data_IF_538427819576
#
_entry.id   IF_538427819576
#
_cell.length_a   1.000
_cell.length_b   1.000
_cell.length_c   1.000
_cell.angle_alpha   90.00
_cell.angle_beta   90.00
_cell.angle_gamma   90.00
#
_symmetry.space_group_name_H-M   'P 1'
#
loop_
_entity.id
_entity.type
_entity.pdbx_description
1 polymer ?
#
# COMPACT_ATOMS: atom_id res chain seq x y z
N UNK A 1 1.70 -15.05 15.09
CA UNK A 1 3.28 -14.24 15.29
C UNK A 1 4.31 -14.06 14.08
N UNK A 2 4.92 -14.46 13.11
CA UNK A 2 5.84 -14.99 12.14
C UNK A 2 5.26 -14.15 10.63
N UNK A 3 3.81 -14.13 10.73
CA UNK A 3 3.54 -13.46 9.44
C UNK A 3 3.21 -12.14 9.48
N UNK A 4 3.22 -11.74 10.83
CA UNK A 4 3.00 -9.77 11.49
C UNK A 4 4.89 -9.19 11.10
N UNK A 5 6.21 -10.42 11.05
CA UNK A 5 7.19 -9.79 10.96
C UNK A 5 7.76 -10.09 9.47
N UNK A 6 7.22 -11.10 8.95
CA UNK A 6 7.34 -11.44 7.61
C UNK A 6 7.77 -9.87 6.39
N UNK A 7 6.96 -8.81 6.57
CA UNK A 7 7.20 -7.51 5.60
C UNK A 7 8.30 -6.76 6.33
N UNK A 8 8.52 -7.35 7.80
CA UNK A 8 9.57 -6.34 8.66
C UNK A 8 10.89 -7.32 8.38
N UNK A 9 11.18 -8.45 7.84
CA UNK A 9 12.42 -9.44 8.08
C UNK A 9 13.05 -9.63 6.77
N UNK A 10 12.12 -9.29 5.56
CA UNK A 10 12.50 -9.24 3.67
C UNK A 10 13.97 -7.82 4.23
N UNK A 11 13.49 -6.77 4.81
CA UNK A 11 14.46 -5.72 4.80
C UNK A 11 15.68 -6.20 5.65
N UNK A 12 15.45 -6.26 6.66
CA UNK A 12 16.60 -6.97 7.86
C UNK A 12 17.67 -7.87 7.26
N UNK A 13 16.75 -9.31 6.52
CA UNK A 13 17.88 -10.34 6.21
C UNK A 13 18.92 -9.95 5.03
N UNK A 14 18.14 -9.11 3.70
CA UNK A 14 18.57 -8.28 2.41
C UNK A 14 19.70 -7.32 2.92
N UNK A 15 19.52 -6.71 3.94
CA UNK A 15 20.96 -5.91 4.34
C UNK A 15 21.58 -6.26 4.97
N UNK A 16 22.05 -7.97 5.56
CA UNK A 16 22.69 -8.39 6.59
C UNK A 16 23.51 -9.36 5.44
N UNK A 17 23.29 -9.79 4.50
CA UNK A 17 23.66 -11.19 3.28
C UNK A 17 25.08 -10.14 2.69
N UNK A 18 25.15 -8.35 2.80
CA UNK A 18 26.01 -8.28 1.37
C UNK A 18 27.73 -7.62 2.44
N UNK A 19 27.51 -8.22 3.56
CA UNK A 19 28.85 -8.01 4.07
C UNK A 19 30.08 -8.85 3.45
N UNK A 20 30.15 -9.97 3.23
CA UNK A 20 30.51 -11.08 3.11
C UNK A 20 30.72 -11.77 1.86
N UNK A 21 30.87 -10.71 0.44
CA UNK A 21 31.21 -11.48 -0.52
C UNK A 21 31.71 -10.17 -1.68
N UNK A 22 32.90 -9.90 -1.04
CA UNK A 22 33.92 -9.54 -2.42
C UNK A 22 35.47 -10.60 -1.69
N UNK A 23 35.06 -11.20 -3.44
CA UNK A 23 36.22 -12.33 -3.89
C UNK A 23 35.91 -13.54 -4.49
N UNK A 24 36.87 -12.71 -5.50
CA UNK A 24 37.05 -13.88 -6.89
C UNK A 24 36.25 -13.69 -8.13
N UNK A 25 36.81 -13.17 -9.19
CA UNK A 25 36.49 -13.32 -10.42
C UNK A 25 36.54 -14.49 -10.88
N UNK A 26 35.78 -14.64 -12.45
CA UNK A 26 36.33 -15.32 -13.69
C UNK A 26 35.33 -15.24 -14.51
N UNK A 27 35.37 -14.71 -15.67
CA UNK A 27 34.74 -14.73 -17.10
C UNK A 27 34.81 -15.99 -18.01
N UNK A 28 33.74 -16.09 -18.57
CA UNK A 28 33.73 -16.77 -19.97
C UNK A 28 32.53 -16.33 -20.61
N UNK A 29 32.29 -16.14 -21.81
CA UNK A 29 30.83 -16.01 -22.76
C UNK A 29 30.48 -17.24 -23.48
N UNK A 30 29.33 -17.43 -23.34
CA UNK A 30 28.85 -18.62 -24.30
C UNK A 30 27.48 -18.02 -24.96
N UNK A 31 27.42 -18.20 -26.54
CA UNK A 31 26.55 -17.51 -26.99
C UNK A 31 25.85 -18.69 -27.26
N UNK A 32 24.28 -19.09 -27.70
CA UNK A 32 23.83 -19.85 -28.36
C UNK A 32 22.58 -19.24 -28.73
N UNK A 33 22.27 -18.65 -30.51
CA UNK A 33 21.56 -18.65 -31.12
C UNK A 33 20.29 -19.19 -31.22
N UNK A 34 19.09 -18.26 -31.40
CA UNK A 34 18.12 -18.92 -32.47
C UNK A 34 16.56 -19.34 -31.83
N UNK A 35 15.09 -19.22 -31.90
CA UNK A 35 14.38 -18.32 -32.42
C UNK A 35 13.20 -18.48 -32.05
N UNK A 36 12.29 -17.66 -31.66
CA UNK A 36 10.85 -17.59 -31.91
C UNK A 36 9.87 -16.40 -31.42
N UNK A 37 9.42 -15.39 -32.37
CA UNK A 37 8.62 -14.75 -32.20
C UNK A 37 7.53 -14.64 -33.69
N UNK A 38 6.30 -14.68 -33.57
CA UNK A 38 5.58 -13.68 -33.82
C UNK A 38 4.49 -12.81 -33.06
N UNK A 39 4.20 -11.42 -33.13
CA UNK A 39 3.57 -11.06 -34.53
C UNK A 39 3.18 -9.81 -34.19
N UNK A 40 4.04 -8.91 -35.18
CA UNK A 40 3.65 -7.26 -35.01
C UNK A 40 3.83 -6.63 -36.39
N UNK A 41 2.02 -6.79 -37.06
CA UNK A 41 2.12 -6.17 -38.64
C UNK A 41 3.07 -5.28 -38.95
N UNK A 42 3.95 -5.20 -40.11
CA UNK A 42 4.78 -4.48 -41.17
C UNK A 42 3.76 -3.69 -41.84
N UNK A 43 4.09 -2.78 -41.73
CA UNK A 43 3.86 -1.65 -43.38
C UNK A 43 5.16 -0.81 -43.42
N UNK A 44 5.70 -0.59 -44.46
CA UNK A 44 6.39 -0.09 -45.32
C UNK A 44 6.65 1.23 -45.71
N UNK A 45 7.62 1.65 -45.85
CA UNK A 45 8.39 2.34 -47.01
C UNK A 45 9.11 2.85 -47.49
N UNK A 46 10.48 2.30 -47.39
CA UNK A 46 11.51 2.53 -48.55
C UNK A 46 11.87 4.13 -48.89
N UNK A 47 13.52 4.37 -48.77
CA UNK A 47 14.41 4.51 -50.38
C UNK A 47 15.59 5.34 -49.36
N UNK A 48 16.85 4.85 -49.61
CA UNK A 48 18.37 5.78 -49.86
C UNK A 48 18.83 6.67 -49.70
N UNK A 49 19.82 6.97 -49.56
CA UNK A 49 21.36 7.11 -49.61
C UNK A 49 22.32 8.05 -48.87
N UNK A 50 23.36 7.36 -48.60
CA UNK A 50 24.85 7.78 -48.47
C UNK A 50 24.98 9.34 -47.50
N UNK A 51 26.43 9.14 -47.30
CA UNK A 51 27.42 10.13 -46.67
C UNK A 51 27.66 10.24 -44.97
N UNK A 52 28.71 9.74 -45.07
CA UNK A 52 29.93 10.65 -44.57
C UNK A 52 29.94 10.73 -43.02
N UNK A 53 31.07 9.64 -42.45
CA UNK A 53 31.50 10.35 -40.73
C UNK A 53 31.70 11.34 -40.33
N UNK A 54 31.04 11.66 -39.06
CA UNK A 54 31.64 13.12 -38.67
C UNK A 54 31.45 12.51 -37.35
N UNK A 55 32.57 12.17 -36.45
CA UNK A 55 33.29 12.05 -35.26
C UNK A 55 33.49 13.41 -34.55
N UNK A 56 32.31 13.58 -33.57
CA UNK A 56 32.33 15.04 -33.03
C UNK A 56 32.70 14.25 -31.37
N UNK A 57 33.97 14.40 -30.76
CA UNK A 57 34.20 13.92 -29.76
C UNK A 57 33.89 15.60 -28.78
N UNK A 58 33.07 15.80 -27.93
CA UNK A 58 33.06 17.04 -26.65
C UNK A 58 33.44 16.68 -25.28
N UNK A 59 34.13 17.23 -24.91
CA UNK A 59 35.22 16.94 -24.10
C UNK A 59 34.29 17.47 -22.53
N UNK A 60 34.86 16.54 -21.40
CA UNK A 60 34.38 17.05 -20.08
C UNK A 60 33.57 17.89 -19.40
N UNK A 61 32.41 18.19 -18.90
CA UNK A 61 32.50 19.08 -17.62
C UNK A 61 32.35 18.15 -16.05
N UNK A 62 33.64 18.06 -15.67
CA UNK A 62 33.47 17.54 -14.17
C UNK A 62 33.49 18.78 -13.16
N UNK A 63 32.22 19.34 -12.55
CA UNK A 63 32.41 19.71 -11.14
C UNK A 63 31.30 20.00 -10.87
N UNK A 64 29.93 19.56 -9.42
CA UNK A 64 31.27 19.77 -8.12
C UNK A 64 30.22 18.60 -7.46
N UNK A 65 30.94 18.51 -6.79
CA UNK A 65 30.47 17.17 -5.34
C UNK A 65 29.68 17.72 -4.34
N UNK A 66 28.20 17.61 -4.49
CA UNK A 66 27.65 17.62 -2.94
C UNK A 66 26.48 15.96 -2.94
N UNK A 67 26.96 15.20 -2.15
CA UNK A 67 27.19 14.00 -1.54
C UNK A 67 25.59 13.10 -1.84
N UNK A 68 25.68 11.99 -2.86
CA UNK A 68 24.43 11.13 -2.95
C UNK A 68 25.05 10.34 -1.95
N UNK A 69 25.15 10.23 -0.88
CA UNK A 69 24.74 8.92 -0.09
C UNK A 69 23.62 8.47 -0.05
N UNK A 70 22.96 7.75 -0.69
CA UNK A 70 22.10 6.57 -0.16
C UNK A 70 22.15 5.24 -1.21
N UNK A 71 23.71 4.76 -1.24
CA UNK A 71 23.50 3.43 -2.52
C UNK A 71 23.12 2.41 -1.85
N UNK A 72 22.75 2.12 -0.68
CA UNK A 72 22.39 1.06 -0.23
C UNK A 72 21.03 0.88 0.63
N UNK A 73 19.73 0.69 -0.06
CA UNK A 73 18.71 0.11 0.63
C UNK A 73 17.16 1.13 -0.04
N UNK A 74 17.36 1.72 -1.34
CA UNK A 74 16.67 2.51 -2.40
C UNK A 74 16.29 3.63 -1.69
N UNK A 75 16.56 4.68 -2.33
CA UNK A 75 16.32 6.31 -2.10
C UNK A 75 14.84 5.90 -3.77
N UNK A 76 14.01 6.17 -3.64
CA UNK A 76 13.16 6.41 -5.28
C UNK A 76 13.84 7.46 -6.32
N UNK A 77 13.98 7.66 -7.53
CA UNK A 77 14.39 8.35 -8.33
C UNK A 77 12.56 8.06 -8.52
N UNK A 78 12.21 9.26 -8.36
CA UNK A 78 10.98 9.05 -9.27
C UNK A 78 10.36 8.95 -10.46
N UNK A 79 9.23 7.88 -10.87
CA UNK A 79 9.20 7.69 -12.01
C UNK A 79 10.31 6.70 -13.31
N UNK A 80 11.51 6.26 -12.40
CA UNK A 80 12.47 5.46 -13.09
C UNK A 80 11.62 3.87 -13.42
N UNK A 81 12.13 3.24 -14.14
CA UNK A 81 11.60 2.22 -14.27
C UNK A 81 12.36 0.75 -13.54
N UNK A 82 11.75 0.08 -12.31
CA UNK A 82 11.70 -0.76 -11.57
C UNK A 82 11.03 -1.76 -12.07
N UNK A 83 11.88 -3.14 -12.80
CA UNK A 83 11.45 -4.66 -12.64
C UNK A 83 10.87 -4.78 -11.16
N UNK A 84 9.65 -5.64 -11.00
CA UNK A 84 9.46 -6.24 -10.03
C UNK A 84 10.27 -7.13 -9.16
N UNK A 85 11.40 -7.78 -9.40
CA UNK A 85 12.58 -8.26 -8.93
C UNK A 85 13.74 -7.22 -8.26
N UNK A 86 13.50 -5.76 -8.79
CA UNK A 86 14.38 -4.45 -8.15
C UNK A 86 13.23 -3.61 -6.93
N UNK A 87 12.07 -3.91 -7.04
CA UNK A 87 10.99 -3.89 -6.26
C UNK A 87 10.54 -4.13 -4.96
N UNK A 88 11.22 -5.73 -5.06
CA UNK A 88 10.85 -6.23 -3.88
C UNK A 88 12.10 -6.24 -2.81
N UNK A 89 13.37 -5.20 -3.23
CA UNK A 89 14.59 -5.57 -2.92
C UNK A 89 14.30 -3.82 -2.61
N UNK A 90 13.85 -2.91 -2.46
CA UNK A 90 13.85 -1.92 -2.01
C UNK A 90 12.82 -1.40 -0.52
N UNK A 91 13.66 -0.62 0.33
CA UNK A 91 12.82 -0.89 1.57
C UNK A 91 11.58 -0.31 1.50
N UNK A 92 11.68 1.25 0.58
CA UNK A 92 10.72 1.55 0.51
C UNK A 92 9.18 1.22 0.00
N UNK A 93 9.22 0.06 -0.98
CA UNK A 93 8.50 -0.59 -0.84
C UNK A 93 7.40 -1.28 0.27
N UNK A 94 8.61 -2.32 0.99
CA UNK A 94 8.18 -2.52 2.30
C UNK A 94 7.57 -1.90 3.11
N UNK A 95 7.76 -0.54 3.34
CA UNK A 95 7.63 0.42 4.27
C UNK A 95 6.35 1.03 3.88
N UNK A 96 5.66 0.84 2.48
CA UNK A 96 4.44 1.40 1.83
C UNK A 96 3.37 0.18 2.11
N UNK A 97 4.04 -1.40 1.59
CA UNK A 97 3.48 -2.34 1.73
C UNK A 97 3.01 -2.56 3.23
N UNK A 98 3.85 -2.35 4.00
CA UNK A 98 3.39 -2.45 5.45
C UNK A 98 2.09 -1.50 5.76
N UNK A 99 2.42 -0.46 5.79
CA UNK A 99 1.82 0.54 5.43
C UNK A 99 0.11 0.51 5.45
N UNK A 100 -0.13 -0.41 3.67
CA UNK A 100 -1.34 -0.79 3.35
C UNK A 100 -1.87 -1.54 3.71
N UNK A 101 -0.99 -2.74 3.98
CA UNK A 101 -1.13 -3.96 4.91
C UNK A 101 -1.82 -3.99 6.03
N UNK A 102 -1.34 -2.71 6.91
CA UNK A 102 -1.84 -2.38 8.53
C UNK A 102 -2.95 -1.68 8.72
N UNK A 103 -3.22 -0.62 7.19
CA UNK A 103 -4.33 0.07 7.07
C UNK A 103 -5.74 -0.18 6.65
N UNK A 104 -5.00 0.07 5.11
CA UNK A 104 -6.29 -0.43 3.78
C UNK A 104 -7.26 -1.67 4.42
N UNK A 105 -5.87 -2.60 4.70
CA UNK A 105 -6.51 -4.13 4.46
C UNK A 105 -7.06 -4.50 6.10
N UNK A 106 -6.89 -3.81 7.32
CA UNK A 106 -8.05 -4.15 8.54
C UNK A 106 -9.09 -3.14 8.03
N UNK A 107 -9.33 -2.27 7.47
CA UNK A 107 -10.75 -1.61 7.28
C UNK A 107 -11.07 -2.32 6.41
N UNK A 108 -10.82 -3.23 5.16
CA UNK A 108 -11.48 -4.57 4.64
C UNK A 108 -11.88 -5.51 5.61
N UNK A 109 -11.25 -5.93 6.49
CA UNK A 109 -11.45 -6.79 7.41
C UNK A 109 -12.44 -6.60 8.44
N UNK A 110 -12.56 -5.55 8.75
CA UNK A 110 -13.46 -4.59 9.53
C UNK A 110 -15.11 -4.71 8.91
N UNK A 111 -14.92 -4.11 7.75
CA UNK A 111 -15.80 -3.99 6.89
C UNK A 111 -16.41 -5.18 6.60
N UNK A 112 -15.66 -6.45 6.14
CA UNK A 112 -16.08 -7.95 5.91
C UNK A 112 -17.23 -8.67 7.34
N UNK A 113 -16.12 -8.32 8.72
CA UNK A 113 -16.83 -8.65 9.78
C UNK A 113 -17.97 -7.82 10.61
N UNK A 114 -18.81 -6.56 9.90
CA UNK A 114 -19.39 -5.70 10.18
C UNK A 114 -20.68 -6.24 10.30
N UNK A 115 -21.59 -7.26 9.89
CA UNK A 115 -23.05 -8.13 10.26
C UNK A 115 -22.75 -8.84 11.72
N UNK A 116 -21.26 -9.03 11.77
CA UNK A 116 -21.27 -10.25 13.48
C UNK A 116 -21.30 -8.69 14.31
N UNK A 117 -20.34 -8.27 14.03
CA UNK A 117 -19.94 -6.98 14.90
C UNK A 117 -21.41 -6.36 15.40
N UNK A 118 -22.06 -5.83 14.10
CA UNK A 118 -23.61 -5.20 14.50
C UNK A 118 -24.96 -6.36 15.37
N UNK A 119 -24.74 -7.22 15.28
CA UNK A 119 -25.08 -8.43 15.76
C UNK A 119 -24.57 -8.45 17.19
N UNK A 120 -22.67 -8.61 17.72
CA UNK A 120 -23.11 -8.87 18.90
C UNK A 120 -22.79 -7.55 20.02
N UNK A 121 -22.92 -6.44 18.98
CA UNK A 121 -23.39 -5.24 19.76
C UNK A 121 -24.69 -4.59 19.91
N UNK A 122 -25.93 -5.56 19.43
CA UNK A 122 -27.36 -5.32 19.35
C UNK A 122 -27.56 -4.60 18.68
N UNK A 123 -26.66 -4.25 17.62
CA UNK A 123 -26.96 -2.94 16.36
C UNK A 123 -27.46 -3.80 14.79
N UNK A 124 -28.03 -4.64 14.78
CA UNK A 124 -28.68 -5.37 13.56
C UNK A 124 -29.68 -4.80 12.77
N UNK A 125 -30.32 -4.11 13.85
CA UNK A 125 -31.25 -3.00 13.15
C UNK A 125 -30.97 -1.51 12.26
N UNK A 126 -29.45 -1.13 12.47
CA UNK A 126 -28.73 -0.34 11.92
C UNK A 126 -27.62 -1.09 11.06
N UNK A 127 -27.75 -2.34 11.02
CA UNK A 127 -26.56 -2.86 9.56
C UNK A 127 -26.54 -2.16 8.15
N UNK A 128 -28.27 -1.69 7.68
CA UNK A 128 -28.16 -1.30 6.36
C UNK A 128 -27.61 0.43 6.40
N UNK A 129 -27.73 1.04 7.59
CA UNK A 129 -27.12 2.41 7.82
C UNK A 129 -26.12 2.08 8.14
N UNK A 130 -25.07 1.71 8.68
CA UNK A 130 -23.86 1.10 8.57
C UNK A 130 -22.78 1.08 7.50
N UNK A 131 -23.38 0.00 6.31
CA UNK A 131 -23.28 -0.34 5.31
C UNK A 131 -22.98 0.82 4.42
N UNK A 132 -24.43 1.59 4.39
CA UNK A 132 -24.93 2.76 3.55
C UNK A 132 -23.24 3.70 3.92
N UNK A 133 -23.44 4.41 5.39
CA UNK A 133 -22.66 5.06 5.64
C UNK A 133 -21.08 4.72 5.59
N UNK A 134 -20.38 3.41 5.18
CA UNK A 134 -19.05 2.88 4.81
C UNK A 134 -19.09 3.37 3.53
N UNK A 135 -20.06 2.57 2.72
CA UNK A 135 -20.13 3.08 1.34
C UNK A 135 -19.37 4.77 0.78
N UNK A 136 -20.42 5.21 1.52
CA UNK A 136 -20.72 7.03 0.76
C UNK A 136 -19.22 7.54 1.61
N UNK A 137 -18.64 7.26 2.61
CA UNK A 137 -17.59 7.38 3.24
C UNK A 137 -16.62 7.04 2.39
N UNK A 138 -16.27 6.02 1.97
CA UNK A 138 -15.34 5.13 1.40
C UNK A 138 -15.36 6.05 -0.43
N UNK A 139 -16.90 5.94 -1.07
CA UNK A 139 -16.79 6.96 -2.02
C UNK A 139 -15.92 8.14 -1.87
N UNK A 140 -15.66 9.07 -1.32
CA UNK A 140 -15.74 10.60 -0.74
C UNK A 140 -14.61 10.28 -0.43
N UNK A 141 -13.81 9.46 0.08
CA UNK A 141 -12.71 9.00 0.48
C UNK A 141 -11.51 8.93 -0.97
N UNK A 142 -11.94 8.32 -1.58
CA UNK A 142 -11.75 7.94 -3.33
C UNK A 142 -11.39 9.28 -3.66
N UNK A 143 -12.53 10.23 -3.73
CA UNK A 143 -12.93 11.08 -4.23
C UNK A 143 -11.42 11.90 -4.25
N UNK A 144 -11.30 12.33 -2.51
CA UNK A 144 -10.23 12.91 -1.43
C UNK A 144 -9.26 12.46 -2.45
N UNK A 145 -8.82 11.37 -2.66
CA UNK A 145 -7.53 10.71 -3.44
C UNK A 145 -7.14 11.45 -4.46
N UNK A 146 -7.65 12.49 -5.00
CA UNK A 146 -7.68 13.10 -6.23
C UNK A 146 -6.88 14.67 -6.21
N UNK A 147 -7.23 14.83 -4.79
CA UNK A 147 -7.13 16.70 -4.52
C UNK A 147 -5.27 16.48 -4.03
N UNK A 148 -4.55 15.36 -4.30
CA UNK A 148 -3.15 16.03 -4.20
C UNK A 148 -2.68 16.59 -5.61
N UNK A 149 -3.71 16.02 -7.02
CA UNK A 149 -3.24 16.38 -8.25
C UNK A 149 -3.78 18.00 -8.18
N UNK A 150 -4.66 18.57 -7.67
CA UNK A 150 -5.64 19.29 -8.27
C UNK A 150 -4.51 20.55 -7.51
N UNK A 151 -4.13 19.96 -6.06
CA UNK A 151 -3.32 21.24 -4.82
C UNK A 151 -1.80 21.06 -5.37
N UNK A 152 -1.22 20.37 -6.53
CA UNK A 152 -0.26 20.55 -6.66
C UNK A 152 0.88 21.62 -6.75
N UNK A 153 -0.17 22.64 -7.51
CA UNK A 153 -0.06 23.77 -8.01
C UNK A 153 0.17 25.13 -6.61
N UNK A 154 -0.35 24.66 -5.86
CA UNK A 154 -0.48 25.40 -4.70
C UNK A 154 0.33 25.14 -3.40
N UNK A 155 0.31 23.70 -3.04
CA UNK A 155 1.54 22.86 -2.01
C UNK A 155 1.75 21.93 -2.53
N UNK A 156 3.20 21.86 -2.75
CA UNK A 156 3.95 20.42 -3.02
C UNK A 156 4.65 19.75 -1.76
N UNK A 157 3.39 18.77 -1.66
CA UNK A 157 2.88 18.25 -0.41
C UNK A 157 3.22 16.28 -1.28
N UNK A 158 4.08 15.50 -1.04
CA UNK A 158 4.56 14.37 -1.42
C UNK A 158 2.99 13.76 -1.55
N UNK A 159 2.66 13.00 -2.38
CA UNK A 159 1.78 11.76 -2.72
C UNK A 159 1.68 10.89 -1.26
N UNK A 160 3.04 10.47 -0.91
CA UNK A 160 3.42 9.86 0.56
C UNK A 160 2.85 10.14 1.91
N UNK A 161 2.41 11.62 1.71
CA UNK A 161 2.30 12.49 3.18
C UNK A 161 1.05 12.74 3.01
N UNK A 162 0.13 12.87 1.64
CA UNK A 162 -1.36 12.26 1.82
C UNK A 162 -1.78 10.79 2.16
N UNK A 163 -1.36 10.20 1.55
CA UNK A 163 -1.41 8.37 2.46
C UNK A 163 -1.04 8.82 4.22
N UNK A 164 0.03 9.38 4.83
CA UNK A 164 0.01 9.23 5.67
C UNK A 164 -0.95 10.21 6.35
N UNK A 165 -1.52 11.34 5.63
CA UNK A 165 -2.92 11.59 6.46
C UNK A 165 -4.10 11.30 6.44
N UNK A 166 -4.30 10.22 5.21
CA UNK A 166 -5.26 9.28 5.24
C UNK A 166 -5.30 8.40 6.14
N UNK A 167 -4.09 7.94 6.70
CA UNK A 167 -4.48 7.11 7.89
C UNK A 167 -4.54 7.78 9.09
N UNK A 168 -4.22 8.47 9.03
CA UNK A 168 -4.85 9.24 11.16
C UNK A 168 -5.63 8.70 11.06
N UNK A 169 -7.31 8.80 10.32
CA UNK A 169 -8.29 8.71 11.29
C UNK A 169 -8.02 6.96 11.88
N UNK A 170 -7.89 5.86 11.12
CA UNK A 170 -8.03 4.14 11.39
C UNK A 170 -7.82 4.32 12.65
N UNK A 171 -6.61 4.42 13.61
CA UNK A 171 -6.25 4.21 14.72
C UNK A 171 -6.85 5.23 15.44
N UNK A 172 -7.83 6.40 15.26
CA UNK A 172 -8.53 7.04 16.02
C UNK A 172 -10.04 6.58 15.96
N UNK A 173 -10.91 5.74 15.10
CA UNK A 173 -11.26 4.89 14.87
C UNK A 173 -12.07 3.55 15.50
N UNK A 174 -10.62 2.93 15.77
CA UNK A 174 -10.74 1.46 16.39
C UNK A 174 -10.46 1.67 18.06
N UNK A 175 -9.89 2.47 18.12
CA UNK A 175 -9.34 3.11 19.85
C UNK A 175 -10.89 4.00 20.00
N UNK A 176 -11.00 4.52 19.48
CA UNK A 176 -13.14 4.65 19.91
C UNK A 176 -13.88 4.07 20.13
N UNK A 177 -14.13 2.85 19.14
CA UNK A 177 -14.64 2.33 19.22
C UNK A 177 -14.78 0.86 20.31
N UNK A 178 -13.22 0.50 21.07
CA UNK A 178 -12.49 -0.03 21.45
C UNK A 178 -12.68 0.51 23.10
N UNK A 179 -13.38 1.89 23.24
CA UNK A 179 -13.43 2.59 24.51
C UNK A 179 -14.75 2.70 24.70
N UNK A 180 -16.27 3.11 23.57
CA UNK A 180 -17.25 3.64 24.08
C UNK A 180 -18.28 2.40 23.41
N UNK A 181 -18.11 1.78 22.62
CA UNK A 181 -18.69 0.14 22.48
C UNK A 181 -20.16 0.55 22.32
N UNK A 182 -20.35 1.83 21.64
CA UNK A 182 -22.01 2.25 21.53
C UNK A 182 -22.50 2.10 19.69
N UNK A 183 -23.62 2.60 19.66
CA UNK A 183 -24.12 2.46 18.53
C UNK A 183 -23.75 3.44 17.57
N UNK A 184 -23.31 4.71 18.33
CA UNK A 184 -23.34 6.04 17.61
C UNK A 184 -21.76 6.18 17.15
N UNK A 185 -20.42 5.66 18.46
CA UNK A 185 -19.30 5.25 17.83
C UNK A 185 -19.09 4.27 16.79
N UNK A 186 -19.89 3.39 16.48
CA UNK A 186 -20.20 2.38 15.75
C UNK A 186 -20.29 3.08 14.26
N UNK A 187 -21.07 4.38 14.51
CA UNK A 187 -21.31 5.07 13.22
C UNK A 187 -19.69 6.12 12.77
N UNK A 188 -19.75 6.77 13.69
CA UNK A 188 -18.22 6.70 13.80
C UNK A 188 -17.58 6.38 12.95
N UNK A 189 -16.70 5.28 13.35
CA UNK A 189 -15.75 4.22 13.40
C UNK A 189 -16.33 4.56 11.88
N UNK A 190 -17.01 3.50 11.68
CA UNK A 190 -17.76 3.30 10.17
C UNK A 190 -17.60 4.21 9.39
N UNK A 191 -18.18 5.44 9.75
CA UNK A 191 -17.71 6.76 8.29
C UNK A 191 -15.94 6.99 8.55
N UNK A 192 -15.37 6.93 9.45
CA UNK A 192 -13.62 7.11 9.73
C UNK A 192 -12.84 6.39 8.51
N UNK A 193 -13.55 5.27 8.93
CA UNK A 193 -12.80 3.88 8.73
C UNK A 193 -13.21 4.05 7.05
N UNK A 194 -14.34 3.91 6.87
CA UNK A 194 -14.48 4.11 4.98
C UNK A 194 -13.70 5.16 4.44
N UNK A 195 -13.55 6.36 4.95
CA UNK A 195 -13.42 7.66 4.42
C UNK A 195 -11.37 6.96 4.26
N UNK A 196 -11.28 6.88 5.24
CA UNK A 196 -9.45 6.46 5.00
C UNK A 196 -9.35 5.34 4.23
N UNK A 197 -10.14 4.62 4.51
CA UNK A 197 -9.80 3.06 3.47
C UNK A 197 -10.38 3.37 1.92
N UNK A 198 -11.38 4.14 1.58
CA UNK A 198 -11.60 4.65 0.37
C UNK A 198 -10.76 5.62 -0.14
N UNK A 199 -9.64 6.47 0.76
CA UNK A 199 -8.81 7.25 0.05
C UNK A 199 -7.38 6.66 -0.06
N UNK A 200 -7.18 5.92 0.65
CA UNK A 200 -6.00 4.74 0.47
C UNK A 200 -6.35 3.76 -0.57
N UNK A 201 -7.19 2.95 -1.18
CA UNK A 201 -7.22 2.14 -1.89
C UNK A 201 -7.46 2.84 -3.26
N UNK A 202 -7.88 4.67 -3.52
CA UNK A 202 -7.70 5.24 -4.86
C UNK A 202 -6.41 5.23 -5.04
N UNK A 203 -5.65 6.24 -3.60
CA UNK A 203 -4.34 6.50 -3.72
C UNK A 203 -3.01 5.53 -4.16
N UNK A 204 -3.23 4.27 -3.82
CA UNK A 204 -2.47 3.22 -3.71
C UNK A 204 -2.35 2.85 -5.16
N UNK A 205 -2.93 2.88 -6.38
CA UNK A 205 -2.80 2.97 -8.22
C UNK A 205 -1.95 4.10 -8.31
N UNK A 206 -2.17 5.23 -7.84
CA UNK A 206 -0.97 6.90 -8.24
C UNK A 206 0.22 6.72 -7.59
N UNK A 207 0.16 6.08 -6.33
CA UNK A 207 1.00 6.06 -5.88
C UNK A 207 1.97 5.32 -6.30
N UNK A 208 2.20 3.59 -6.99
CA UNK A 208 2.64 2.87 -7.24
C UNK A 208 2.74 2.84 -8.74
N UNK A 209 2.40 3.99 -9.11
CA UNK A 209 2.72 4.23 -10.64
C UNK A 209 3.73 5.36 -10.57
N UNK A 210 3.73 6.32 -9.38
CA UNK A 210 4.38 7.35 -9.36
C UNK A 210 6.15 7.01 -8.73
N UNK A 211 5.83 5.96 -7.72
CA UNK A 211 7.47 5.35 -7.21
C UNK A 211 7.77 3.60 -7.50
N UNK A 212 7.08 3.49 -8.68
CA UNK A 212 7.85 2.14 -9.22
C UNK A 212 7.89 2.35 -10.80
N UNK A 213 7.13 3.55 -11.46
CA UNK A 213 7.04 3.96 -13.06
C UNK A 213 5.97 3.05 -13.62
N UNK A 214 5.41 3.92 -14.92
CA UNK A 214 4.09 3.90 -15.55
C UNK A 214 4.06 1.79 -15.91
N UNK A 215 5.23 1.43 -17.01
CA UNK A 215 5.18 0.52 -17.65
C UNK A 215 5.08 -1.00 -17.23
N UNK A 216 5.30 -1.06 -16.06
CA UNK A 216 4.39 -2.15 -14.55
C UNK A 216 3.68 -2.43 -14.08
N UNK A 217 2.77 -1.09 -13.93
CA UNK A 217 1.79 -0.75 -12.99
C UNK A 217 1.01 -1.50 -12.54
N UNK A 218 0.80 -2.52 -13.57
CA UNK A 218 -0.30 -3.87 -13.48
C UNK A 218 0.27 -4.92 -12.53
N UNK A 219 1.71 -5.72 -12.76
CA UNK A 219 2.24 -6.08 -12.11
C UNK A 219 2.69 -5.77 -10.34
N UNK A 220 3.37 -4.31 -10.22
CA UNK A 220 3.42 -3.79 -8.81
C UNK A 220 2.46 -3.58 -7.92
N UNK A 221 1.21 -2.93 -8.87
CA UNK A 221 -0.18 -2.85 -8.17
C UNK A 221 -0.85 -4.43 -7.54
N UNK A 222 -0.65 -5.40 -8.55
CA UNK A 222 -1.06 -6.55 -8.01
C UNK A 222 -0.13 -7.37 -7.53
N UNK A 223 0.76 -7.06 -6.75
CA UNK A 223 1.70 -7.40 -6.05
C UNK A 223 1.04 -6.99 -4.24
N UNK A 224 1.59 -5.58 -5.18
CA UNK A 224 0.82 -4.82 -3.29
C UNK A 224 -1.07 -5.10 -2.89
N UNK A 225 -1.97 -5.45 -3.96
CA UNK A 225 -2.87 -5.97 -4.04
C UNK A 225 -3.10 -7.42 -2.86
N UNK A 226 -2.09 -8.44 -3.03
CA UNK A 226 -1.62 -9.52 -2.52
C UNK A 226 -1.98 -9.45 -0.77
N UNK A 227 -1.83 -7.96 -0.27
CA UNK A 227 -2.22 -7.31 1.04
C UNK A 227 -3.58 -8.05 1.46
N UNK A 228 -4.41 -8.10 0.57
CA UNK A 228 -5.76 -7.98 1.21
C UNK A 228 -6.10 -9.44 1.25
N UNK A 229 -5.48 -10.29 0.30
CA UNK A 229 -5.83 -11.61 0.94
C UNK A 229 -5.21 -12.37 1.98
N UNK A 230 -3.68 -11.97 2.12
CA UNK A 230 -3.06 -12.47 2.83
C UNK A 230 -3.54 -11.99 4.53
N UNK A 231 -4.27 -10.24 4.96
CA UNK A 231 -4.57 -9.74 6.08
C UNK A 231 -5.94 -9.89 6.09
N UNK A 232 -6.73 -10.07 5.19
CA UNK A 232 -7.88 -11.22 5.03
C UNK A 232 -8.06 -12.42 6.11
N UNK A 233 -6.88 -13.21 5.25
CA UNK A 233 -6.47 -14.63 6.35
C UNK A 233 -6.61 -13.96 7.72
N UNK A 234 -5.53 -13.43 7.73
CA UNK A 234 -4.80 -13.05 9.10
C UNK A 234 -5.71 -12.51 10.03
N UNK A 235 -5.90 -11.24 9.54
CA UNK A 235 -6.77 -10.25 10.87
C UNK A 235 -8.18 -10.92 10.39
N UNK A 236 -8.98 -12.22 9.89
CA UNK A 236 -10.12 -12.49 10.47
C UNK A 236 -10.13 -13.44 10.81
N UNK A 237 -8.76 -14.42 10.93
CA UNK A 237 -9.02 -15.41 11.81
C UNK A 237 -8.49 -14.96 13.45
N UNK A 238 -8.02 -13.93 13.49
CA UNK A 238 -7.66 -13.26 14.98
C UNK A 238 -9.23 -13.13 15.42
N UNK A 239 -10.00 -11.97 14.45
CA UNK A 239 -11.51 -11.70 14.77
C UNK A 239 -12.28 -13.16 15.18
N UNK A 240 -11.87 -14.11 14.34
CA UNK A 240 -12.65 -14.96 14.58
C UNK A 240 -12.15 -15.82 15.56
N UNK A 241 -11.30 -16.34 16.45
CA UNK A 241 -10.82 -16.86 17.80
C UNK A 241 -11.60 -15.89 18.79
N UNK A 242 -10.63 -14.90 18.66
CA UNK A 242 -11.42 -13.77 19.95
C UNK A 242 -12.52 -13.40 20.01
N UNK A 243 -13.85 -13.65 18.86
CA UNK A 243 -14.94 -13.69 18.60
C UNK A 243 -15.46 -15.20 19.41
N UNK A 244 -14.92 -16.21 18.73
CA UNK A 244 -15.19 -17.61 19.35
C UNK A 244 -14.58 -18.02 20.60
N UNK A 245 -13.72 -17.36 20.84
CA UNK A 245 -13.27 -17.37 22.65
C UNK A 245 -14.30 -16.97 23.71
N UNK A 246 -14.83 -15.72 23.62
CA UNK A 246 -16.09 -15.50 24.39
C UNK A 246 -17.41 -15.83 23.95
N UNK A 247 -17.55 -16.58 23.31
CA UNK A 247 -18.97 -16.79 22.61
C UNK A 247 -19.27 -18.27 23.20
N UNK A 248 -21.06 -18.37 23.08
CA UNK A 248 -21.35 -19.69 23.87
C UNK A 248 -21.61 -19.87 22.91
N UNK A 249 -21.35 -22.13 22.69
CA UNK A 249 -21.53 -22.89 22.09
C UNK A 249 -22.92 -23.26 22.15
N UNK A 250 -23.92 -22.69 21.29
CA UNK A 250 -25.25 -23.53 20.90
C UNK A 250 -25.24 -24.79 19.53
N UNK A 251 -25.93 -25.83 20.66
CA UNK A 251 -26.10 -27.24 19.63
C UNK A 251 -27.64 -26.85 18.86
N UNK A 252 -28.23 -26.62 17.50
CA UNK A 252 -29.49 -26.30 17.11
C UNK A 252 -29.59 -28.16 16.59
N UNK A 253 -30.76 -28.52 17.20
CA UNK A 253 -31.15 -29.82 16.05
C UNK A 253 -32.18 -29.23 15.58
N UNK A 254 -31.39 -29.87 13.89
CA UNK A 254 -32.64 -29.22 12.54
C UNK A 254 -33.66 -30.22 13.06
N UNK A 255 -34.59 -30.00 12.86
CA UNK A 255 -35.97 -30.90 13.39
C UNK A 255 -36.47 -31.39 11.66
N UNK A 256 -35.65 -31.22 10.56
CA UNK A 256 -35.62 -31.22 9.30
C UNK A 256 -34.97 -32.36 9.24
N UNK A 257 -33.50 -32.35 9.06
CA UNK A 257 -32.51 -33.21 9.12
C UNK A 257 -31.94 -33.65 9.97
N UNK A 258 -32.50 -34.01 11.32
CA UNK A 258 -31.37 -34.50 12.22
C UNK A 258 -30.17 -34.30 12.58
N UNK A 259 -29.57 -33.49 11.97
CA UNK A 259 -28.14 -33.08 12.00
C UNK A 259 -28.10 -32.22 12.85
N UNK A 260 -27.02 -31.75 14.22
CA UNK A 260 -26.70 -31.24 15.34
C UNK A 260 -25.23 -29.77 14.41
N UNK A 261 -26.33 -28.86 14.64
CA UNK A 261 -25.39 -28.12 13.83
C UNK A 261 -24.93 -27.00 15.49
N UNK A 262 -23.51 -26.73 15.37
CA UNK A 262 -23.00 -26.33 16.11
C UNK A 262 -22.83 -24.83 16.11
N UNK A 263 -23.37 -24.10 16.58
CA UNK A 263 -22.91 -22.41 16.16
C UNK A 263 -22.43 -21.91 17.11
N UNK A 264 -21.46 -20.58 17.07
CA UNK A 264 -20.75 -20.00 18.18
C UNK A 264 -21.56 -18.54 17.91
N UNK A 265 -22.22 -18.40 18.90
CA UNK A 265 -22.95 -16.64 19.37
C UNK A 265 -22.51 -16.19 20.11
N UNK A 266 -21.43 -14.96 19.91
CA UNK A 266 -21.13 -14.66 21.15
C UNK A 266 -22.22 -12.91 21.07
N UNK A 267 -22.42 -12.62 22.32
CA UNK A 267 -22.97 -11.07 22.21
C UNK A 267 -22.42 -10.29 23.52
N UNK A 268 -22.93 -9.24 23.47
CA UNK A 268 -21.85 -8.09 24.17
C UNK A 268 -20.47 -7.62 23.74
N UNK A 269 -20.16 -6.61 23.98
CA UNK A 269 -19.10 -5.65 23.89
C UNK A 269 -17.61 -6.35 23.80
N UNK A 270 -17.78 -7.61 24.64
CA UNK A 270 -16.13 -8.43 25.00
C UNK A 270 -15.80 -9.25 23.71
N UNK A 271 -16.84 -9.29 22.65
CA UNK A 271 -16.82 -10.17 21.44
C UNK A 271 -15.71 -9.26 20.43
N UNK A 272 -15.87 -8.46 20.63
CA UNK A 272 -14.96 -7.48 19.56
C UNK A 272 -14.14 -6.25 20.43
N UNK A 273 -14.27 -6.30 21.84
CA UNK A 273 -13.21 -5.64 22.29
C UNK A 273 -12.09 -5.47 22.23
N UNK A 274 -11.60 -6.87 22.25
CA UNK A 274 -9.90 -7.05 22.08
C UNK A 274 -9.42 -7.17 20.18
N UNK A 275 -10.31 -7.32 19.82
CA UNK A 275 -10.40 -7.42 18.28
C UNK A 275 -10.19 -5.39 18.07
N UNK A 276 -11.20 -4.37 18.24
CA UNK A 276 -10.87 -3.22 18.42
C UNK A 276 -9.52 -3.01 18.64
N UNK A 277 -9.06 -3.30 20.28
CA UNK A 277 -7.72 -2.95 20.74
C UNK A 277 -6.42 -3.46 19.65
N UNK A 278 -6.42 -4.60 19.03
CA UNK A 278 -5.30 -5.09 18.16
C UNK A 278 -5.54 -4.80 17.13
N UNK A 279 -6.58 -4.02 15.96
CA UNK A 279 -6.84 -3.57 15.30
C UNK A 279 -6.06 -2.13 15.04
N UNK A 280 -6.60 -1.15 16.38
CA UNK A 280 -6.24 -0.16 16.57
C UNK A 280 -4.50 -0.24 16.61
N UNK A 281 -3.77 -1.06 16.97
CA UNK A 281 -2.71 -1.28 17.61
C UNK A 281 -1.83 -1.18 16.21
N UNK A 282 -2.36 -2.03 14.97
CA UNK A 282 -1.81 -2.33 14.23
C UNK A 282 -1.84 -1.15 13.02
N UNK A 283 -2.97 -0.74 13.09
CA UNK A 283 -3.42 0.66 12.25
C UNK A 283 -2.52 1.64 12.81
N UNK A 284 -1.97 1.44 14.07
CA UNK A 284 -1.40 2.67 14.65
C UNK A 284 -0.01 2.36 14.26
N UNK A 285 1.12 0.97 13.58
CA UNK A 285 1.71 0.85 13.09
C UNK A 285 1.90 0.89 11.39
N UNK A 286 1.35 1.05 11.32
CA UNK A 286 0.68 1.36 9.20
C UNK A 286 0.65 2.69 9.40
N UNK A 287 0.67 3.44 10.67
CA UNK A 287 0.79 4.64 10.63
C UNK A 287 2.04 5.22 11.39
N UNK A 288 2.99 4.35 11.58
CA UNK A 288 4.20 4.79 11.87
C UNK A 288 4.82 4.39 10.83
N UNK A 289 4.61 3.22 9.93
CA UNK A 289 5.29 2.50 8.84
C UNK A 289 5.29 3.98 7.41
N UNK A 290 4.22 4.35 7.46
CA UNK A 290 3.59 5.42 6.47
C UNK A 290 4.33 7.34 7.08
N UNK A 291 4.69 7.29 8.19
CA UNK A 291 6.07 8.34 8.42
C UNK A 291 6.69 8.21 8.21
N UNK A 292 7.30 6.90 8.86
CA UNK A 292 9.07 6.61 8.05
C UNK A 292 9.17 6.44 6.82
N UNK A 293 8.04 6.31 6.02
CA UNK A 293 8.45 6.48 4.11
C UNK A 293 7.67 7.78 3.78
N UNK A 294 7.50 8.54 4.13
CA UNK A 294 7.30 10.24 3.47
C UNK A 294 8.56 10.98 4.57
N UNK A 295 8.88 10.66 5.46
CA UNK A 295 10.15 11.28 6.22
C UNK A 295 11.25 10.90 4.63
N UNK A 296 11.39 9.58 4.67
CA UNK A 296 13.05 9.17 4.04
C UNK A 296 12.02 9.65 2.05
N UNK A 297 11.15 10.02 1.55
CA UNK A 297 10.57 10.07 0.39
C UNK A 297 10.93 11.68 0.32
N UNK A 298 10.16 12.60 1.50
CA UNK A 298 10.58 13.70 1.16
C UNK A 298 12.03 14.60 0.88
N UNK A 299 12.84 14.35 0.90
CA UNK A 299 14.02 14.73 -0.37
C UNK A 299 14.00 14.87 -1.25
N UNK A 300 13.85 13.44 -1.74
CA UNK A 300 13.27 13.03 -3.48
C UNK A 300 12.52 14.26 -4.02
N UNK A 301 10.89 13.99 -2.94
CA UNK A 301 10.40 15.17 -3.71
C UNK A 301 10.76 16.91 -3.76
N UNK A 302 11.46 17.04 -2.92
CA UNK A 302 11.69 18.24 -2.28
C UNK A 302 12.91 19.01 -4.10
N UNK A 303 13.45 17.63 -4.31
CA UNK A 303 14.88 17.90 -5.42
C UNK A 303 13.75 18.04 -6.93
N UNK A 304 12.91 17.07 -7.05
CA UNK A 304 11.68 16.93 -7.89
C UNK A 304 11.34 18.17 -8.10
N UNK A 305 10.42 18.89 -6.75
CA UNK A 305 10.10 20.02 -6.65
C UNK A 305 10.78 21.56 -7.51
N UNK A 306 12.26 21.51 -7.11
CA UNK A 306 13.37 22.32 -7.51
C UNK A 306 13.44 22.33 -8.48
N UNK A 307 13.86 20.99 -9.41
CA UNK A 307 13.88 20.80 -10.91
C UNK A 307 12.59 21.45 -11.77
N UNK A 308 11.42 21.89 -11.14
CA UNK A 308 10.14 21.92 -12.08
C UNK A 308 10.62 23.19 -12.05
N UNK A 309 10.46 24.30 -10.77
CA UNK A 309 10.42 25.48 -10.59
C UNK A 309 12.03 26.20 -11.34
N UNK A 310 12.95 25.44 -11.79
CA UNK A 310 13.98 26.10 -12.80
C UNK A 310 13.53 25.67 -14.35
N UNK A 311 12.71 24.65 -14.36
CA UNK A 311 12.80 24.27 -16.15
C UNK A 311 11.67 25.91 -16.08
N UNK A 312 10.53 25.80 -15.37
CA UNK A 312 9.87 27.26 -15.45
C UNK A 312 10.23 28.59 -16.01
N UNK A 313 11.55 28.82 -14.91
CA UNK A 313 11.93 29.90 -15.29
C UNK A 313 12.71 30.24 -16.07
N UNK A 314 12.94 28.76 -16.79
CA UNK A 314 13.79 28.97 -18.43
C UNK A 314 13.20 29.03 -19.36
N UNK A 315 11.78 28.53 -19.05
CA UNK A 315 10.53 28.51 -20.75
C UNK A 315 10.15 30.25 -20.21
N UNK A 316 10.14 31.00 -19.30
CA UNK A 316 9.76 31.90 -19.18
C UNK A 316 10.73 33.23 -19.75
N UNK A 317 11.95 32.66 -19.55
CA UNK A 317 13.27 34.10 -20.35
C UNK A 317 13.78 33.70 -21.48
N UNK A 318 12.79 32.70 -22.17
CA UNK A 318 12.86 32.92 -23.99
C UNK A 318 12.17 33.24 -24.54
#
# INVERSE_FOLDING_TARGET
MVLLILPLIVPASSSCSHVDAHGLDSASPLNHDDPQKPLLLNSNHQMESNGMMQKTAEHQLQDSGYGIILEKGCMVVLGEEHSAKKLIRCVDFWLYYTAYFCGATIGLVYSNNLGQIAQSLHQQSRLTMLLAVYSSCSFFGRLLSALPDFLHRKVSFARTGWLTAALVPMPMAFFLMWKLQDGSTLVAGMALIGLSSGFIFAAAVSVTSELFGPNSIGVNHNTLITNISLGSLLYGQIAALVYDANGQRMTVLDNRTGIIDTMVVCMGAKCYSTTFFLWGCITLLGLVSSIFLFLRTRPAYATAAGRTSCKHLHQVSS
#
